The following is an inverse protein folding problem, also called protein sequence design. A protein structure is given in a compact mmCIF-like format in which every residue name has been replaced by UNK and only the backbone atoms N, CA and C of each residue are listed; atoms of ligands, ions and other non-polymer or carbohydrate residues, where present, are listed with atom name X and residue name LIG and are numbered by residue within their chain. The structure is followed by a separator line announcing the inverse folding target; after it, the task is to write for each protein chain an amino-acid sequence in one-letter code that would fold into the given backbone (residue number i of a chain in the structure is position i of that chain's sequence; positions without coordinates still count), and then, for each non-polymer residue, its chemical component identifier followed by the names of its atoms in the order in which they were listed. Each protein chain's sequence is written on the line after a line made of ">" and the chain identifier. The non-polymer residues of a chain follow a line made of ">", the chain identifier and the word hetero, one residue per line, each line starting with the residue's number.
data_IF_929663415669
#
_entry.id   IF_929663415669
#
_cell.length_a   1.000
_cell.length_b   1.000
_cell.length_c   1.000
_cell.angle_alpha   90.00
_cell.angle_beta   90.00
_cell.angle_gamma   90.00
#
_symmetry.space_group_name_H-M   'P 1'
#
loop_
_entity.id
_entity.type
_entity.pdbx_description
1 polymer ?
#
# COMPACT_ATOMS: atom_id res chain seq x y z
N UNK A 1 -4.00 -38.90 -49.62
CA UNK A 1 -4.55 -38.37 -49.05
C UNK A 1 -3.84 -38.23 -47.97
N UNK A 2 -3.22 -36.77 -47.57
CA UNK A 2 -2.46 -36.44 -46.43
C UNK A 2 -2.97 -35.64 -45.92
N UNK A 3 -3.71 -35.19 -44.36
CA UNK A 3 -4.05 -34.39 -43.58
C UNK A 3 -2.76 -33.62 -43.00
N UNK A 4 -2.03 -32.98 -42.29
CA UNK A 4 -1.42 -33.22 -41.64
C UNK A 4 -2.06 -32.33 -40.37
N UNK A 5 -2.38 -32.93 -39.32
CA UNK A 5 -2.63 -32.54 -38.08
C UNK A 5 -1.28 -31.67 -37.75
N UNK A 6 -1.54 -30.76 -36.86
CA UNK A 6 -0.61 -29.77 -35.86
C UNK A 6 -0.96 -28.50 -35.87
N UNK A 7 -1.97 -28.05 -34.93
CA UNK A 7 -1.77 -26.57 -34.38
C UNK A 7 -2.65 -26.51 -33.21
N UNK A 8 -2.08 -26.09 -31.88
CA UNK A 8 -2.49 -26.09 -30.78
C UNK A 8 -1.63 -26.47 -29.86
N UNK A 9 -0.79 -25.94 -29.00
CA UNK A 9 -0.13 -25.88 -27.95
C UNK A 9 1.05 -24.81 -27.33
N UNK A 10 0.75 -23.55 -27.60
CA UNK A 10 1.74 -22.49 -27.10
C UNK A 10 0.67 -21.57 -26.64
N UNK A 11 0.07 -21.59 -24.85
CA UNK A 11 -0.16 -20.52 -24.34
C UNK A 11 -0.01 -20.79 -23.14
N UNK A 12 0.94 -21.37 -22.04
CA UNK A 12 0.85 -22.00 -20.65
C UNK A 12 2.26 -21.20 -19.66
N UNK A 13 2.77 -20.53 -20.81
CA UNK A 13 4.11 -19.72 -19.75
C UNK A 13 3.85 -18.61 -18.57
N UNK A 14 2.65 -17.93 -18.74
CA UNK A 14 2.30 -16.61 -18.38
C UNK A 14 1.90 -16.64 -16.81
N UNK A 15 0.97 -17.79 -16.68
CA UNK A 15 0.53 -18.23 -15.23
C UNK A 15 1.70 -18.24 -14.13
N UNK A 16 2.64 -18.95 -14.35
CA UNK A 16 3.41 -19.06 -13.42
C UNK A 16 4.18 -18.25 -12.75
N UNK A 17 4.18 -17.08 -13.61
CA UNK A 17 5.98 -16.15 -12.98
C UNK A 17 4.29 -15.12 -11.92
N UNK A 18 3.45 -14.62 -12.48
CA UNK A 18 2.21 -13.83 -11.94
C UNK A 18 2.42 -14.66 -10.20
N UNK A 19 1.84 -16.14 -10.28
CA UNK A 19 1.94 -17.05 -8.85
C UNK A 19 2.95 -16.41 -7.95
N UNK A 20 4.24 -17.25 -8.73
CA UNK A 20 5.19 -16.66 -8.00
C UNK A 20 5.67 -15.49 -7.38
N UNK A 21 5.47 -14.43 -8.07
CA UNK A 21 5.38 -12.75 -7.55
C UNK A 21 4.27 -12.78 -6.39
N UNK A 22 2.87 -12.85 -6.35
CA UNK A 22 1.88 -13.56 -5.51
C UNK A 22 2.59 -13.70 -3.72
N UNK A 23 3.21 -15.35 -4.05
CA UNK A 23 3.86 -15.94 -3.06
C UNK A 23 4.63 -15.14 -2.26
N UNK A 24 5.53 -14.55 -3.61
CA UNK A 24 6.88 -13.71 -2.68
C UNK A 24 5.88 -12.80 -2.01
N UNK A 25 4.93 -11.82 -2.64
CA UNK A 25 4.57 -10.54 -2.10
C UNK A 25 4.15 -11.01 -0.50
N UNK A 26 2.83 -12.36 -0.43
CA UNK A 26 2.63 -12.81 0.93
C UNK A 26 3.43 -13.01 2.00
N UNK A 27 4.52 -13.79 1.00
CA UNK A 27 5.77 -14.07 2.45
C UNK A 27 6.45 -13.15 2.82
N UNK A 28 6.62 -11.59 1.97
CA UNK A 28 7.11 -10.33 2.62
C UNK A 28 6.45 -9.95 3.68
N UNK A 29 4.80 -9.78 3.42
CA UNK A 29 4.14 -9.22 4.02
C UNK A 29 4.29 -9.57 5.64
N UNK A 30 4.08 -10.91 5.60
CA UNK A 30 4.07 -11.57 6.84
C UNK A 30 5.16 -11.78 7.68
N UNK A 31 6.20 -11.86 6.89
CA UNK A 31 7.23 -11.18 7.91
C UNK A 31 7.39 -9.94 8.16
N UNK A 32 7.13 -8.73 7.69
CA UNK A 32 6.92 -7.59 8.19
C UNK A 32 6.20 -7.79 9.35
N UNK A 33 4.67 -7.87 9.07
CA UNK A 33 3.57 -7.74 10.01
C UNK A 33 4.16 -8.85 11.37
N UNK A 34 4.78 -10.00 10.96
CA UNK A 34 5.51 -10.85 12.78
C UNK A 34 6.34 -9.87 13.03
N UNK A 35 7.56 -8.96 12.39
CA UNK A 35 8.33 -8.24 13.05
C UNK A 35 7.84 -6.56 13.57
N UNK A 36 7.08 -6.36 13.06
CA UNK A 36 6.54 -5.00 13.27
C UNK A 36 6.28 -4.22 14.66
N UNK A 37 6.77 -3.30 15.59
CA UNK A 37 6.39 -3.47 16.33
C UNK A 37 5.88 -1.65 16.28
N UNK A 38 4.43 -1.50 16.55
CA UNK A 38 3.70 -0.49 16.40
C UNK A 38 4.46 0.82 17.62
N UNK A 39 4.42 1.94 17.34
CA UNK A 39 4.75 3.34 17.78
C UNK A 39 3.26 3.59 18.83
N UNK A 40 3.74 4.22 19.88
CA UNK A 40 3.04 4.17 20.77
C UNK A 40 1.70 5.30 20.13
N UNK A 41 0.78 4.98 21.04
CA UNK A 41 -0.91 5.82 20.19
C UNK A 41 -0.99 5.29 19.21
N UNK A 42 -1.04 4.34 18.07
CA UNK A 42 -1.06 3.39 17.31
C UNK A 42 -2.44 2.71 17.78
N UNK A 43 -3.40 2.51 17.21
CA UNK A 43 -4.42 1.23 17.27
C UNK A 43 -3.63 -0.05 16.78
N UNK A 44 -4.24 -1.37 17.43
CA UNK A 44 -4.14 -2.84 16.80
C UNK A 44 -3.92 -3.06 15.28
N UNK A 45 -3.01 -3.97 14.55
CA UNK A 45 -2.61 -3.88 13.72
C UNK A 45 -3.78 -4.22 12.91
N UNK A 46 -4.60 -4.97 13.40
CA UNK A 46 -6.16 -5.21 12.57
C UNK A 46 -7.28 -4.00 12.31
N UNK A 47 -6.88 -2.70 13.16
CA UNK A 47 -7.90 -1.68 12.75
C UNK A 47 -7.32 -1.11 11.70
N UNK A 48 -5.93 -1.14 11.19
CA UNK A 48 -5.01 -0.86 9.63
C UNK A 48 -5.91 -1.49 8.72
N UNK A 49 -6.23 -0.61 7.62
CA UNK A 49 -5.65 -1.00 5.90
C UNK A 49 -3.78 -1.33 6.28
N UNK A 50 -3.37 -2.35 4.91
CA UNK A 50 -2.13 -2.17 5.47
C UNK A 50 -1.69 -2.32 3.57
N UNK A 51 -0.64 -1.44 3.41
CA UNK A 51 -0.50 -1.05 1.77
C UNK A 51 1.01 -1.23 1.79
N UNK A 52 1.51 -2.15 0.59
CA UNK A 52 3.12 -2.54 0.40
C UNK A 52 3.20 -2.31 -1.15
N UNK A 53 4.88 -1.94 -1.06
CA UNK A 53 5.42 -1.95 -2.28
C UNK A 53 6.95 -1.74 -2.24
N UNK A 54 7.48 -2.25 -2.69
CA UNK A 54 8.79 -2.18 -3.22
C UNK A 54 9.37 -0.99 -3.44
N UNK A 55 10.32 -0.46 -2.75
CA UNK A 55 10.98 0.80 -2.51
C UNK A 55 12.43 0.31 -3.25
N UNK A 56 13.16 0.15 -4.42
CA UNK A 56 13.95 -0.29 -4.73
C UNK A 56 14.40 -1.78 -4.47
N UNK A 57 15.36 -2.09 -4.68
CA UNK A 57 15.44 -3.66 -5.07
C UNK A 57 15.66 -4.45 -3.58
N UNK A 58 16.36 -3.60 -2.03
CA UNK A 58 16.21 -4.55 -1.25
C UNK A 58 15.66 -3.68 -0.02
N UNK A 59 14.30 -3.42 -0.61
CA UNK A 59 13.43 -1.96 0.64
C UNK A 59 11.82 -2.78 -0.02
N UNK A 60 10.90 -2.85 1.57
CA UNK A 60 9.34 -2.47 1.17
C UNK A 60 9.26 -1.62 1.87
N UNK A 61 8.30 -0.65 1.73
CA UNK A 61 7.21 0.31 2.00
C UNK A 61 6.32 0.01 2.64
N UNK A 62 5.95 0.52 3.93
CA UNK A 62 4.53 0.04 4.43
C UNK A 62 4.00 1.07 4.78
N UNK A 63 2.29 1.57 4.54
CA UNK A 63 1.81 2.22 4.87
C UNK A 63 0.62 1.59 5.38
N UNK A 64 0.44 1.80 6.68
CA UNK A 64 -0.43 1.47 7.69
C UNK A 64 -1.65 2.48 8.17
N UNK A 65 -3.03 2.30 7.34
CA UNK A 65 -4.39 3.65 7.66
C UNK A 65 -5.24 3.24 8.23
N UNK A 66 -5.90 3.83 9.09
CA UNK A 66 -7.20 3.14 9.17
C UNK A 66 -8.11 3.89 8.77
N UNK A 67 -9.09 2.94 8.00
CA UNK A 67 -9.67 3.67 6.41
C UNK A 67 -10.63 4.25 7.48
N UNK A 68 -10.33 5.71 6.44
CA UNK A 68 -11.55 6.94 6.84
C UNK A 68 -12.76 6.82 5.76
N UNK A 69 -14.17 6.64 6.10
CA UNK A 69 -15.05 6.92 4.94
C UNK A 69 -14.81 8.76 4.88
N UNK A 70 -15.10 8.42 3.36
CA UNK A 70 -15.30 10.18 2.86
C UNK A 70 -15.58 11.21 3.83
N UNK A 71 -15.26 12.23 4.03
CA UNK A 71 -16.36 13.06 4.85
C UNK A 71 -17.24 13.66 4.44
N UNK A 72 -18.30 13.32 4.82
CA UNK A 72 -19.63 13.76 4.54
C UNK A 72 -19.92 15.52 4.00
N UNK A 73 -18.74 16.38 3.94
CA UNK A 73 -18.98 17.76 3.81
C UNK A 73 -17.86 18.30 2.76
N UNK A 74 -17.70 19.77 2.57
CA UNK A 74 -17.58 20.16 1.41
C UNK A 74 -15.70 20.11 1.16
N UNK A 75 -14.99 18.87 0.52
CA UNK A 75 -13.76 19.10 0.37
C UNK A 75 -12.86 20.57 0.17
N UNK A 76 -11.99 21.01 0.72
CA UNK A 76 -11.38 22.14 1.46
C UNK A 76 -9.80 22.04 0.97
N UNK A 77 -9.22 23.13 -0.11
CA UNK A 77 -7.80 22.91 -0.13
C UNK A 77 -7.43 24.32 0.64
N UNK A 78 -6.33 23.35 1.29
CA UNK A 78 -5.90 25.56 1.66
C UNK A 78 -4.28 25.96 0.95
N UNK A 79 -4.45 26.91 0.36
CA UNK A 79 -3.54 27.76 -0.80
C UNK A 79 -2.35 28.83 0.15
N UNK A 80 -1.49 28.51 -0.46
CA UNK A 80 -0.91 30.15 0.13
C UNK A 80 -1.14 31.14 0.35
N UNK A 81 -0.97 32.10 1.37
CA UNK A 81 -1.28 32.82 1.93
C UNK A 81 -2.44 32.77 2.66
N UNK A 82 -2.66 31.90 3.19
CA UNK A 82 -3.62 31.40 4.55
C UNK A 82 -5.05 31.61 4.19
N UNK A 83 -5.63 31.34 2.72
CA UNK A 83 -6.57 30.97 1.76
C UNK A 83 -7.31 30.19 1.97
N UNK A 84 -8.51 29.44 1.56
CA UNK A 84 -8.98 28.03 0.88
C UNK A 84 -10.07 28.00 -0.16
N UNK A 85 -10.20 27.34 -0.85
CA UNK A 85 -11.12 27.06 -1.79
C UNK A 85 -11.15 25.62 -1.39
N UNK A 86 -12.73 25.34 -2.75
CA UNK A 86 -13.68 24.06 -2.90
C UNK A 86 -12.25 23.39 -3.32
N UNK A 87 -12.38 22.05 -3.25
CA UNK A 87 -11.77 20.87 -4.09
C UNK A 87 -12.05 21.41 -5.39
N UNK A 88 -11.20 20.62 -6.54
CA UNK A 88 -11.71 20.58 -7.84
C UNK A 88 -12.32 19.19 -7.94
N UNK A 89 -12.77 18.39 -8.79
CA UNK A 89 -13.36 17.28 -8.85
C UNK A 89 -12.67 16.38 -9.03
N UNK A 90 -10.78 16.50 -9.27
CA UNK A 90 -9.98 15.48 -9.19
C UNK A 90 -9.36 15.75 -7.84
N UNK A 91 -9.45 16.40 -6.86
CA UNK A 91 -8.70 16.64 -5.53
C UNK A 91 -10.06 15.82 -4.41
N UNK A 92 -11.34 15.67 -4.70
CA UNK A 92 -12.73 15.50 -4.46
C UNK A 92 -12.65 13.86 -4.78
N UNK A 93 -11.46 12.99 -5.88
CA UNK A 93 -12.12 11.62 -5.65
C UNK A 93 -11.59 11.14 -4.54
N UNK A 94 -12.20 9.84 -4.66
CA UNK A 94 -12.15 9.26 -2.91
C UNK A 94 -10.78 8.37 -3.13
N UNK A 95 -10.02 8.64 -2.30
CA UNK A 95 -8.70 7.75 -1.82
C UNK A 95 -9.02 6.30 -2.04
N UNK A 96 -8.41 5.86 -2.85
CA UNK A 96 -8.98 4.14 -2.60
C UNK A 96 -8.20 3.47 -1.50
N UNK A 97 -8.60 3.26 -0.26
CA UNK A 97 -7.86 2.71 0.31
C UNK A 97 -8.09 1.53 1.08
N UNK A 98 -7.19 0.98 1.15
CA UNK A 98 -6.95 -0.99 1.55
C UNK A 98 -7.75 -1.11 2.94
N UNK A 99 -8.61 -1.94 2.88
CA UNK A 99 -9.78 -1.93 4.36
C UNK A 99 -8.85 -2.36 5.38
N UNK A 100 -10.24 -1.86 6.97
CA UNK A 100 -9.23 -2.47 7.89
C UNK A 100 -9.18 -4.32 8.05
N UNK A 101 -8.25 -4.45 8.65
CA UNK A 101 -7.93 -6.24 8.54
C UNK A 101 -7.40 -6.57 7.44
N UNK A 102 -7.21 -5.83 6.23
CA UNK A 102 -7.14 -6.18 4.97
C UNK A 102 -5.39 -5.55 4.56
N UNK A 103 -4.81 -6.34 3.77
CA UNK A 103 -3.65 -5.95 2.93
C UNK A 103 -3.30 -5.90 1.22
N UNK A 104 -2.90 -5.04 0.91
CA UNK A 104 -2.69 -4.69 -0.42
C UNK A 104 -1.09 -4.77 -1.04
N UNK A 105 -0.69 -5.37 -2.08
CA UNK A 105 0.44 -5.04 -2.78
C UNK A 105 0.87 -3.92 -3.74
N UNK A 106 1.01 -3.14 -3.98
CA UNK A 106 1.34 -1.67 -5.14
C UNK A 106 2.24 -2.28 -5.54
N UNK A 107 2.27 -1.93 -6.96
CA UNK A 107 3.18 -2.20 -8.15
C UNK A 107 4.72 -0.94 -8.20
N UNK A 108 4.05 0.33 -7.59
CA UNK A 108 5.16 1.51 -7.20
C UNK A 108 4.51 1.84 -6.15
N UNK A 109 5.69 2.25 -5.47
CA UNK A 109 5.75 3.30 -3.99
C UNK A 109 4.94 4.60 -3.71
N UNK A 110 4.67 4.79 -5.20
CA UNK A 110 4.42 6.34 -5.31
C UNK A 110 2.59 6.26 -5.15
N UNK A 111 2.46 4.60 -5.91
CA UNK A 111 1.01 4.66 -5.51
C UNK A 111 -0.04 4.51 -3.99
N UNK A 112 1.28 3.80 -3.24
CA UNK A 112 0.76 3.38 -2.03
C UNK A 112 0.49 4.52 -1.35
N UNK A 113 -1.38 4.60 -0.45
CA UNK A 113 -1.77 5.59 -0.28
C UNK A 113 -1.21 6.57 1.06
N UNK A 114 -1.01 7.91 1.07
CA UNK A 114 -0.93 8.59 1.99
C UNK A 114 -1.42 9.50 2.74
N UNK A 115 -2.06 9.33 3.84
CA UNK A 115 -2.57 10.47 4.43
C UNK A 115 -1.93 11.35 5.33
N UNK A 116 -2.01 12.59 4.80
CA UNK A 116 -1.30 13.68 5.19
C UNK A 116 -2.16 13.83 6.29
N UNK A 117 -1.37 14.29 7.86
CA UNK A 117 -1.65 15.06 9.19
C UNK A 117 -2.49 13.94 9.38
N UNK A 118 -2.29 12.48 9.63
CA UNK A 118 -2.98 11.82 10.11
C UNK A 118 -2.42 10.89 11.61
N UNK A 119 -1.65 11.42 12.09
CA UNK A 119 -0.88 11.34 13.21
C UNK A 119 -0.64 9.55 13.45
N UNK A 120 -1.12 8.94 14.37
CA UNK A 120 -0.95 7.76 14.33
C UNK A 120 -2.44 6.71 13.77
N UNK A 121 -3.39 7.65 12.54
CA UNK A 121 -3.90 6.99 12.21
C UNK A 121 -3.29 6.58 10.54
N UNK A 122 -1.67 6.97 10.30
CA UNK A 122 -1.47 6.31 9.52
C UNK A 122 0.10 6.16 10.07
N UNK A 123 0.06 5.10 9.80
CA UNK A 123 1.63 4.27 10.09
C UNK A 123 2.50 3.69 9.35
N UNK A 124 3.83 4.76 9.12
CA UNK A 124 4.87 4.07 8.10
C UNK A 124 5.64 3.22 8.73
N UNK A 125 6.26 1.95 7.65
CA UNK A 125 6.99 1.09 7.97
C UNK A 125 8.10 0.87 6.90
N UNK A 126 10.03 1.01 7.28
CA UNK A 126 10.44 0.34 6.34
C UNK A 126 10.95 -0.33 6.53
N UNK A 127 10.92 -1.93 5.42
CA UNK A 127 11.52 -2.78 5.88
C UNK A 127 12.70 -2.95 4.97
N UNK A 128 13.78 -3.72 5.34
CA UNK A 128 14.96 -4.34 4.35
C UNK A 128 15.04 -5.84 4.58
N UNK A 129 14.57 -6.03 2.93
CA UNK A 129 14.45 -7.95 2.56
C UNK A 129 15.76 -8.60 2.86
N UNK A 130 16.88 -8.21 2.86
CA UNK A 130 18.23 -8.82 2.92
C UNK A 130 18.38 -9.50 4.20
N UNK A 131 18.42 -8.12 5.09
CA UNK A 131 18.57 -8.57 6.62
C UNK A 131 17.34 -9.32 7.69
N UNK A 132 15.82 -9.02 6.71
CA UNK A 132 15.17 -9.20 7.37
C UNK A 132 14.71 -8.56 8.56
N UNK A 133 14.67 -7.07 8.21
CA UNK A 133 14.62 -6.21 9.38
C UNK A 133 13.28 -5.20 8.99
N UNK A 134 12.59 -5.03 10.30
CA UNK A 134 12.07 -3.36 9.84
C UNK A 134 12.85 -2.35 10.58
N UNK A 135 13.58 -1.45 9.37
CA UNK A 135 14.57 -0.68 9.90
C UNK A 135 13.34 0.96 10.62
N UNK A 136 12.74 1.23 10.28
CA UNK A 136 11.68 2.25 10.44
C UNK A 136 10.29 2.13 10.99
N UNK A 137 9.50 2.68 11.88
CA UNK A 137 8.35 2.45 12.00
C UNK A 137 7.80 3.85 13.04
N UNK A 138 7.37 4.45 12.39
CA UNK A 138 6.72 5.90 12.43
C UNK A 138 5.50 5.93 12.29
N UNK A 139 4.64 7.39 13.26
CA UNK A 139 3.30 7.89 12.76
C UNK A 139 3.64 8.50 12.12
N UNK A 140 2.72 9.58 10.96
CA UNK A 140 2.95 10.01 10.22
C UNK A 140 2.79 11.57 10.91
N UNK A 141 4.09 12.35 11.29
CA UNK A 141 4.04 13.39 11.85
C UNK A 141 3.51 14.08 11.14
N UNK A 142 2.66 15.46 11.57
CA UNK A 142 2.20 17.09 11.74
C UNK A 142 3.21 17.27 11.57
N UNK A 143 3.92 18.06 10.82
CA UNK A 143 5.08 18.90 10.36
C UNK A 143 4.66 20.67 10.72
#
# INVERSE_FOLDING_TARGET
>A
MIWPAKVLAVLSLAACTMQDENHRHEALMDSIERSVVLPKGSQPLSAYGRSYAFAGQDRVIGSYSIPVNSPTGPCTVVIPGNSSRACSAEEDEPIEQTAAGTRRWFDDADDVPKLLWAGCDQVNVVYEISSQRVLETLCEANR
#
